data_IF_536022668708
#
_entry.id   IF_536022668708
#
_cell.length_a   1.000
_cell.length_b   1.000
_cell.length_c   1.000
_cell.angle_alpha   90.00
_cell.angle_beta   90.00
_cell.angle_gamma   90.00
#
_symmetry.space_group_name_H-M   'P 1'
#
loop_
_entity.id
_entity.type
_entity.pdbx_description
1 polymer ?
#
# COMPACT_ATOMS: atom_id res chain seq x y z
N UNK A 1 -6.46 31.65 4.46
CA UNK A 1 -5.56 30.74 3.63
C UNK A 1 -5.92 29.28 3.97
N UNK A 2 -6.59 28.64 3.10
CA UNK A 2 -6.73 27.23 3.19
C UNK A 2 -5.80 26.27 3.15
N UNK A 3 -5.53 25.53 4.49
CA UNK A 3 -4.27 24.82 4.50
C UNK A 3 -4.61 23.55 3.92
N UNK A 4 -4.04 23.59 2.50
CA UNK A 4 -4.10 22.38 1.33
C UNK A 4 -4.45 21.07 2.12
N UNK A 5 -4.71 20.03 2.59
CA UNK A 5 -5.17 19.26 3.51
C UNK A 5 -3.56 18.50 2.77
N UNK A 6 -2.99 18.07 3.21
CA UNK A 6 -1.87 16.70 3.04
C UNK A 6 -2.10 15.90 2.44
N UNK A 7 -2.18 15.46 1.06
CA UNK A 7 -2.38 14.18 0.64
C UNK A 7 -1.19 13.42 0.81
N UNK A 8 -1.52 11.70 0.57
CA UNK A 8 -0.61 10.47 0.62
C UNK A 8 -0.67 9.93 -0.78
N UNK A 9 0.53 9.82 -0.88
CA UNK A 9 0.61 8.33 -1.62
C UNK A 9 0.99 7.07 -1.03
N UNK A 10 -0.17 5.94 -0.58
CA UNK A 10 -0.05 4.90 0.31
C UNK A 10 0.35 3.50 -1.21
N UNK A 11 1.81 2.85 -0.93
CA UNK A 11 2.39 1.71 -1.91
C UNK A 11 2.11 0.67 -1.03
N UNK A 12 1.47 -0.55 -1.34
CA UNK A 12 1.59 -1.96 -0.75
C UNK A 12 2.50 -2.50 -1.77
N UNK A 13 2.78 -3.38 -0.64
CA UNK A 13 4.07 -4.53 -1.20
C UNK A 13 5.86 -3.14 -1.04
N UNK A 14 5.52 -2.51 -0.76
CA UNK A 14 6.50 -1.37 -0.78
C UNK A 14 7.95 -1.95 -0.61
N UNK A 15 7.99 -3.21 0.00
CA UNK A 15 9.55 -3.33 0.70
C UNK A 15 10.33 -4.01 -0.53
N UNK A 16 10.11 -3.62 -1.66
CA UNK A 16 10.67 -4.64 -2.73
C UNK A 16 10.38 -4.05 -4.12
N UNK A 17 11.12 -4.07 -4.98
CA UNK A 17 10.75 -4.57 -6.67
C UNK A 17 10.12 -3.59 -7.42
N UNK A 18 8.95 -3.42 -7.65
CA UNK A 18 8.06 -2.37 -8.26
C UNK A 18 7.71 -1.15 -6.89
N UNK A 19 6.94 -2.06 -5.99
CA UNK A 19 6.76 -1.19 -4.71
C UNK A 19 7.78 -0.20 -4.08
N UNK A 20 8.57 -0.82 -4.00
CA UNK A 20 10.03 0.39 -3.18
C UNK A 20 9.96 1.55 -4.62
N UNK A 21 10.18 1.06 -6.06
CA UNK A 21 10.19 2.08 -6.90
C UNK A 21 9.41 2.92 -7.17
N UNK A 22 8.04 2.43 -6.91
CA UNK A 22 6.69 3.59 -7.08
C UNK A 22 7.47 5.01 -5.80
N UNK A 23 7.72 3.84 -4.75
CA UNK A 23 7.60 4.94 -3.33
C UNK A 23 8.88 6.08 -4.00
N UNK A 24 9.79 5.56 -4.48
CA UNK A 24 10.90 5.99 -4.73
C UNK A 24 10.89 7.69 -6.10
N UNK A 25 9.86 7.01 -6.65
CA UNK A 25 9.23 8.01 -7.96
C UNK A 25 8.36 8.92 -7.25
N UNK A 26 7.59 8.60 -6.68
CA UNK A 26 6.49 9.32 -5.74
C UNK A 26 7.20 10.70 -4.76
N UNK A 27 8.15 10.28 -4.06
CA UNK A 27 8.99 11.20 -3.33
C UNK A 27 10.07 11.68 -3.98
N UNK A 28 9.97 11.89 -5.04
CA UNK A 28 11.03 12.50 -6.04
C UNK A 28 10.31 13.48 -6.76
N UNK A 29 9.14 13.56 -6.74
CA UNK A 29 8.02 14.29 -7.29
C UNK A 29 7.14 15.43 -5.75
N UNK A 30 7.73 14.55 -4.60
CA UNK A 30 8.04 15.73 -3.25
C UNK A 30 6.89 15.14 -2.46
N UNK A 31 6.23 13.69 -2.69
CA UNK A 31 4.61 13.26 -2.36
C UNK A 31 5.07 12.34 -1.20
N UNK A 32 4.65 12.72 0.03
CA UNK A 32 4.43 11.99 1.27
C UNK A 32 3.52 10.43 0.98
N UNK A 33 4.16 9.49 1.61
CA UNK A 33 4.01 8.17 1.46
C UNK A 33 3.33 7.44 2.47
N UNK A 34 2.55 6.42 2.30
CA UNK A 34 2.48 5.37 3.21
C UNK A 34 3.15 3.94 2.72
N UNK A 35 3.98 3.52 3.46
CA UNK A 35 5.07 1.96 3.07
C UNK A 35 3.91 1.17 3.60
N UNK A 36 3.35 0.03 2.91
CA UNK A 36 2.63 -1.18 3.37
C UNK A 36 3.20 -2.10 2.95
N UNK A 37 3.82 -2.96 3.97
CA UNK A 37 3.86 -4.54 3.57
C UNK A 37 4.38 -5.34 5.31
N UNK A 38 4.81 -6.48 4.93
CA UNK A 38 4.87 -7.21 5.95
C UNK A 38 6.20 -7.25 6.69
N UNK A 39 7.51 -7.18 5.98
CA UNK A 39 9.02 -6.66 6.37
C UNK A 39 8.82 -5.36 7.08
N UNK A 40 8.93 -5.28 8.27
CA UNK A 40 9.08 -3.57 8.88
C UNK A 40 10.47 -3.26 8.84
N UNK A 41 11.67 -3.90 8.62
CA UNK A 41 12.77 -3.56 8.66
C UNK A 41 13.22 -2.94 7.32
N UNK A 42 12.89 -3.35 6.05
CA UNK A 42 13.09 -3.30 5.07
C UNK A 42 12.28 -1.60 4.78
N UNK A 43 10.97 -1.88 5.16
CA UNK A 43 10.11 -0.51 5.06
C UNK A 43 10.52 0.38 6.12
N UNK A 44 11.11 0.27 7.08
CA UNK A 44 11.91 1.71 8.04
C UNK A 44 13.33 1.91 7.14
N UNK A 45 13.95 0.98 6.09
CA UNK A 45 15.25 1.10 5.56
C UNK A 45 15.23 2.03 4.49
N UNK A 46 13.70 2.03 3.73
CA UNK A 46 13.07 2.85 2.75
C UNK A 46 12.84 3.93 3.39
N UNK A 47 12.17 3.89 3.92
CA UNK A 47 11.45 5.11 4.44
C UNK A 47 12.88 6.01 5.05
N UNK A 48 13.50 5.70 5.83
CA UNK A 48 14.99 6.82 6.09
C UNK A 48 15.79 7.38 4.84
N UNK A 49 15.58 6.01 3.93
CA UNK A 49 16.41 6.98 2.48
C UNK A 49 15.32 8.20 1.86
N UNK A 50 14.13 7.59 1.75
CA UNK A 50 13.39 8.60 1.87
C UNK A 50 13.64 9.96 2.03
N UNK A 51 12.97 9.96 3.26
CA UNK A 51 13.19 10.80 4.39
C UNK A 51 14.61 11.92 4.40
N UNK A 52 15.52 11.14 4.00
CA UNK A 52 17.11 11.55 3.92
C UNK A 52 17.30 12.48 2.46
N UNK A 53 16.74 12.09 1.47
CA UNK A 53 17.07 12.07 -0.17
C UNK A 53 16.09 12.91 -0.62
N UNK A 54 14.51 12.75 -0.24
CA UNK A 54 13.92 13.81 -0.80
C UNK A 54 13.12 14.77 0.08
N UNK A 55 13.17 14.39 1.23
CA UNK A 55 12.68 15.03 2.50
C UNK A 55 11.08 15.26 2.24
N UNK A 56 10.68 14.37 2.36
CA UNK A 56 9.22 14.07 2.47
C UNK A 56 8.71 13.01 3.27
N UNK A 57 7.56 13.46 3.62
CA UNK A 57 7.08 12.43 5.26
C UNK A 57 7.03 10.70 4.82
N UNK A 58 7.08 10.11 5.81
CA UNK A 58 6.82 8.86 5.33
C UNK A 58 6.35 7.70 6.45
N UNK A 59 5.33 7.62 6.17
CA UNK A 59 4.79 6.60 6.89
C UNK A 59 5.07 5.19 7.03
N UNK A 60 5.36 4.71 7.75
CA UNK A 60 5.57 2.58 7.80
C UNK A 60 4.42 2.12 8.83
N UNK A 61 3.77 0.94 7.64
CA UNK A 61 2.40 0.66 8.12
C UNK A 61 2.70 -1.07 7.96
N UNK A 62 3.29 -1.71 8.92
CA UNK A 62 3.08 -3.53 8.81
C UNK A 62 2.12 -3.96 8.92
N UNK A 63 1.74 -4.21 7.76
CA UNK A 63 0.53 -5.09 7.46
C UNK A 63 0.79 -6.00 6.80
N UNK A 64 0.07 -7.19 7.23
CA UNK A 64 -0.22 -8.53 6.41
C UNK A 64 -1.31 -8.93 5.67
N UNK A 65 -1.23 -8.21 4.19
CA UNK A 65 -2.56 -8.33 3.52
C UNK A 65 -3.44 -9.12 3.17
N UNK A 66 -3.17 -10.42 3.41
CA UNK A 66 -3.96 -11.85 2.89
C UNK A 66 -4.85 -11.76 3.95
N UNK A 67 -4.64 -10.97 5.42
CA UNK A 67 -5.99 -10.78 6.35
C UNK A 67 -6.74 -9.46 5.74
N UNK A 68 -7.77 -9.54 5.42
CA UNK A 68 -8.72 -8.84 5.03
C UNK A 68 -9.27 -7.93 6.43
N UNK A 69 -9.21 -8.27 8.11
CA UNK A 69 -9.21 -8.02 9.35
C UNK A 69 -7.73 -6.96 9.41
N UNK A 70 -6.49 -7.35 8.38
CA UNK A 70 -5.59 -6.50 9.30
C UNK A 70 -5.95 -5.16 7.63
N UNK A 71 -6.74 -5.38 6.71
CA UNK A 71 -6.64 -4.38 5.64
C UNK A 71 -7.70 -3.48 6.20
N UNK A 72 -8.67 -3.83 6.95
CA UNK A 72 -9.78 -2.86 7.35
C UNK A 72 -9.27 -2.29 8.89
N UNK A 73 -8.30 -2.68 9.21
CA UNK A 73 -7.76 -1.99 10.76
C UNK A 73 -6.40 -0.94 10.04
N UNK A 74 -6.10 -1.30 9.05
CA UNK A 74 -4.97 -0.36 8.14
C UNK A 74 -6.21 0.88 8.10
N UNK A 75 -6.98 1.23 7.55
CA UNK A 75 -7.73 1.90 6.56
C UNK A 75 -8.52 2.64 7.60
N UNK A 76 -8.91 2.17 9.04
CA UNK A 76 -9.51 3.00 10.07
C UNK A 76 -8.42 3.72 10.71
N UNK A 77 -6.90 3.22 10.96
CA UNK A 77 -6.23 3.67 11.64
C UNK A 77 -5.29 4.73 10.93
N UNK A 78 -5.82 4.94 9.81
CA UNK A 78 -5.14 6.07 8.56
C UNK A 78 -6.18 7.49 8.35
N UNK A 79 -7.50 6.88 8.71
CA UNK A 79 -8.61 7.87 9.01
C UNK A 79 -8.35 8.55 10.29
N UNK A 80 -8.60 7.30 11.39
CA UNK A 80 -8.35 8.06 12.72
C UNK A 80 -6.87 8.97 13.20
N UNK A 81 -5.93 9.21 12.22
CA UNK A 81 -4.99 9.71 11.81
C UNK A 81 -5.01 10.99 11.04
N UNK A 82 -6.15 10.87 10.19
CA UNK A 82 -6.88 12.32 9.46
C UNK A 82 -5.81 12.19 8.00
N UNK A 83 -5.30 10.69 7.77
CA UNK A 83 -4.50 10.74 6.51
C UNK A 83 -5.17 10.79 5.51
N UNK A 84 -5.15 11.60 5.11
CA UNK A 84 -5.76 11.32 3.27
C UNK A 84 -4.60 10.66 2.24
N UNK A 85 -5.07 9.45 1.68
CA UNK A 85 -4.82 8.75 0.77
C UNK A 85 -5.38 9.16 -0.61
N UNK A 86 -5.04 10.23 -1.46
CA UNK A 86 -5.08 10.55 -2.58
C UNK A 86 -4.65 9.42 -3.96
N UNK A 87 -3.53 8.83 -3.75
CA UNK A 87 -3.41 7.75 -4.77
C UNK A 87 -3.05 6.38 -3.73
N UNK A 88 -3.26 5.59 -4.42
CA UNK A 88 -3.26 4.10 -3.87
C UNK A 88 -3.07 3.11 -5.21
N UNK A 89 -1.52 2.75 -4.49
CA UNK A 89 -0.71 1.69 -5.90
C UNK A 89 -0.99 0.58 -4.94
N UNK A 90 -2.04 -0.44 -5.66
CA UNK A 90 -2.28 -1.73 -5.16
C UNK A 90 -0.73 -2.82 -5.87
N UNK A 91 0.16 -2.68 -5.02
CA UNK A 91 1.32 -3.50 -6.00
C UNK A 91 1.83 -4.71 -5.14
N UNK A 92 1.30 -4.73 -3.87
CA UNK A 92 1.13 -6.54 -3.07
C UNK A 92 0.97 -6.88 -4.03
N UNK A 93 1.28 -8.39 -3.94
CA UNK A 93 0.62 -9.84 -4.88
C UNK A 93 2.21 -10.91 -4.81
N UNK A 94 1.57 -11.68 -5.12
CA UNK A 94 2.90 -12.76 -5.73
C UNK A 94 1.99 -13.68 -6.23
N UNK A 95 2.52 -14.50 -7.14
CA UNK A 95 2.73 -15.48 -8.36
C UNK A 95 3.32 -17.20 -7.78
N UNK A 96 2.76 -18.30 -7.64
CA UNK A 96 3.23 -19.58 -7.60
C UNK A 96 3.17 -19.71 -8.85
N UNK A 97 4.57 -20.73 -8.66
CA UNK A 97 5.01 -21.41 -9.94
C UNK A 97 5.14 -23.23 -10.02
N UNK A 98 4.77 -23.57 -10.72
CA UNK A 98 4.96 -24.92 -10.28
C UNK A 98 3.89 -25.43 -11.06
N UNK A 99 3.65 -27.06 -10.31
CA UNK A 99 2.27 -27.92 -10.82
C UNK A 99 1.35 -27.34 -9.56
N UNK A 100 0.42 -27.60 -10.11
CA UNK A 100 -0.59 -26.59 -8.98
C UNK A 100 -1.36 -28.00 -7.83
N UNK A 101 -1.24 -28.96 -8.80
CA UNK A 101 -1.45 -30.22 -7.92
C UNK A 101 -0.66 -30.36 -6.70
N UNK A 102 0.84 -30.53 -7.41
CA UNK A 102 2.03 -30.19 -6.15
C UNK A 102 2.03 -29.43 -5.11
N UNK A 103 1.80 -28.46 -4.99
CA UNK A 103 1.51 -27.16 -3.89
C UNK A 103 0.53 -27.54 -2.77
N UNK A 104 1.02 -26.82 -1.92
CA UNK A 104 0.69 -26.86 -0.60
C UNK A 104 -1.05 -26.12 -0.84
N UNK A 105 -2.17 -26.92 -0.85
CA UNK A 105 -3.66 -25.62 -1.29
C UNK A 105 -3.76 -24.51 -0.63
N UNK A 106 -2.92 -24.39 1.15
CA UNK A 106 -2.79 -22.99 1.93
C UNK A 106 -1.83 -22.27 0.98
N UNK A 107 -0.94 -22.46 0.23
CA UNK A 107 -0.29 -21.58 -0.46
C UNK A 107 -1.40 -20.63 -2.06
N UNK A 108 -2.15 -21.55 -1.95
CA UNK A 108 -2.76 -20.88 -3.33
C UNK A 108 -4.23 -20.25 -2.97
N UNK A 109 -4.52 -20.52 -1.43
CA UNK A 109 -5.33 -20.27 -0.90
C UNK A 109 -5.03 -18.79 -0.27
N UNK A 110 -3.92 -18.38 -0.02
CA UNK A 110 -3.61 -17.32 0.43
C UNK A 110 -2.76 -16.41 -0.83
N UNK A 111 -2.82 -16.99 -1.63
CA UNK A 111 -2.24 -16.23 -2.98
C UNK A 111 -3.71 -15.82 -3.19
N UNK A 112 -4.87 -16.14 -3.31
CA UNK A 112 -6.16 -15.63 -3.60
C UNK A 112 -6.55 -14.59 -2.86
N UNK A 113 -6.37 -14.79 -1.19
CA UNK A 113 -6.54 -14.14 -0.26
C UNK A 113 -5.75 -12.49 -0.36
N UNK A 114 -4.54 -12.19 -0.81
CA UNK A 114 -3.66 -11.45 -0.78
C UNK A 114 -3.68 -10.61 -2.48
N UNK A 115 -3.69 -11.19 -3.46
CA UNK A 115 -4.11 -11.02 -4.93
C UNK A 115 -5.26 -10.52 -4.83
N UNK A 116 -6.18 -10.87 -4.52
CA UNK A 116 -8.12 -10.82 -5.13
C UNK A 116 -8.54 -10.24 -3.58
N UNK A 117 -8.75 -11.48 -2.78
CA UNK A 117 -9.30 -10.63 -1.23
C UNK A 117 -8.92 -8.95 -1.17
N UNK A 118 -7.61 -8.79 -0.58
CA UNK A 118 -7.55 -7.86 -0.36
C UNK A 118 -7.25 -6.59 -1.20
N UNK A 119 -6.57 -7.04 -2.54
CA UNK A 119 -6.90 -6.20 -3.53
C UNK A 119 -8.26 -5.45 -3.58
N UNK A 120 -9.74 -6.30 -3.43
CA UNK A 120 -10.71 -5.68 -3.89
C UNK A 120 -11.33 -5.20 -2.64
N UNK A 121 -10.84 -5.55 -1.16
CA UNK A 121 -10.97 -4.61 -0.02
C UNK A 121 -10.20 -3.44 -0.27
N UNK A 122 -8.96 -3.21 -0.44
CA UNK A 122 -8.03 -2.01 -0.17
C UNK A 122 -8.85 -1.03 -1.29
N UNK A 123 -9.11 -1.65 -2.88
CA UNK A 123 -9.89 -0.59 -3.28
C UNK A 123 -11.25 -0.61 -3.24
N UNK A 124 -11.59 -0.82 -2.42
CA UNK A 124 -13.55 -0.71 -2.02
C UNK A 124 -12.96 0.63 -1.16
N UNK A 125 -12.49 0.13 -0.30
CA UNK A 125 -12.35 1.25 1.29
C UNK A 125 -11.56 2.63 0.74
N UNK A 126 -10.44 2.34 0.08
CA UNK A 126 -9.81 3.61 -0.45
C UNK A 126 -10.83 4.71 -1.01
N UNK A 127 -11.41 3.82 -1.95
CA UNK A 127 -11.88 4.30 -3.23
C UNK A 127 -13.26 4.95 -2.96
N UNK A 128 -14.01 4.68 -1.61
CA UNK A 128 -15.42 5.02 -1.32
C UNK A 128 -14.71 6.80 -0.91
N UNK A 129 -13.65 6.89 -0.24
CA UNK A 129 -13.20 7.91 0.17
C UNK A 129 -13.02 8.68 -0.55
N UNK A 130 -11.91 8.65 -1.65
CA UNK A 130 -11.47 9.20 -2.77
C UNK A 130 -12.91 9.66 -3.82
N UNK A 131 -14.03 8.83 -4.10
CA UNK A 131 -15.10 9.55 -4.59
C UNK A 131 -15.92 10.18 -3.73
N UNK A 132 -15.45 10.05 -2.37
CA UNK A 132 -16.56 11.24 -1.03
C UNK A 132 -15.79 12.46 -1.84
N UNK A 133 -14.89 12.25 -1.60
CA UNK A 133 -13.77 13.75 -2.19
C UNK A 133 -13.88 14.33 -3.56
N UNK A 134 -13.89 13.16 -4.85
CA UNK A 134 -14.09 13.85 -5.88
C UNK A 134 -12.89 13.88 -6.59
N UNK A 135 -11.60 12.92 -5.71
CA UNK A 135 -10.49 13.13 -6.14
C UNK A 135 -9.89 12.36 -5.79
N UNK A 136 -9.00 11.16 -6.64
CA UNK A 136 -8.20 10.29 -5.76
C UNK A 136 -8.03 9.23 -7.32
N UNK A 137 -6.67 8.54 -7.28
CA UNK A 137 -6.08 7.89 -8.51
C UNK A 137 -5.93 6.67 -8.00
N UNK A 138 -6.37 5.05 -8.57
CA UNK A 138 -5.85 3.83 -8.11
C UNK A 138 -4.60 2.84 -9.13
N UNK A 139 -4.16 2.48 -9.07
CA UNK A 139 -3.15 1.92 -10.32
C UNK A 139 -3.24 0.24 -9.41
N UNK A 140 -3.86 -0.24 -10.25
CA UNK A 140 -3.23 -1.65 -10.12
C UNK A 140 -2.00 -2.33 -11.20
N UNK A 141 -1.33 -2.89 -9.99
CA UNK A 141 -0.03 -3.76 -10.77
C UNK A 141 -0.40 -4.78 -11.09
N UNK A 142 -0.64 -5.69 -12.19
CA UNK A 142 -0.58 -6.81 -12.36
C UNK A 142 0.21 -7.80 -12.59
#
# INVERSE_FOLDING_TARGET
>A
MTSESKSWVLVTGASSGFGAEFAKQYAAQGRSLVLVARTLSKLESLAEELRETAKVDVIVEQVDLSSIYEVTDLHQRLRERSIVVDVLINNAGHGLNGSFLDQPLDYSLAMIDLDIASLTAMTYLFGRDMRSRKTGSILMVA
#
